data_IF_535028478420
#
_entry.id   IF_535028478420
#
_cell.length_a   1.000
_cell.length_b   1.000
_cell.length_c   1.000
_cell.angle_alpha   90.00
_cell.angle_beta   90.00
_cell.angle_gamma   90.00
#
_symmetry.space_group_name_H-M   'P 1'
#
loop_
_entity.id
_entity.type
_entity.pdbx_description
1 polymer ?
#
# COMPACT_ATOMS: atom_id res chain seq x y z
N UNK A 1 -21.73 -36.40 -5.94
CA UNK A 1 -20.99 -35.29 -7.21
C UNK A 1 -22.71 -34.68 -7.42
N UNK A 2 -23.91 -34.92 -8.09
CA UNK A 2 -24.74 -34.09 -8.25
C UNK A 2 -25.42 -32.93 -7.16
N UNK A 3 -25.63 -32.97 -6.49
CA UNK A 3 -25.76 -32.12 -4.96
C UNK A 3 -24.46 -31.24 -4.84
N UNK A 4 -23.33 -31.75 -4.90
CA UNK A 4 -22.35 -30.89 -4.63
C UNK A 4 -22.44 -29.49 -5.84
N UNK A 5 -22.76 -30.02 -7.25
CA UNK A 5 -22.62 -29.27 -8.48
C UNK A 5 -24.06 -28.00 -8.54
N UNK A 6 -24.76 -28.79 -7.79
CA UNK A 6 -26.21 -27.63 -7.38
C UNK A 6 -26.21 -26.94 -6.48
N UNK A 7 -25.17 -27.02 -5.54
CA UNK A 7 -24.70 -26.07 -4.50
C UNK A 7 -24.20 -24.98 -4.80
N UNK A 8 -22.80 -25.39 -5.74
CA UNK A 8 -21.60 -24.47 -6.72
C UNK A 8 -22.83 -23.85 -7.45
N UNK A 9 -23.34 -24.25 -8.19
CA UNK A 9 -24.03 -23.42 -9.49
C UNK A 9 -24.94 -22.06 -8.57
N UNK A 10 -25.92 -22.73 -7.22
CA UNK A 10 -26.49 -21.63 -6.43
C UNK A 10 -25.89 -20.82 -5.92
N UNK A 11 -24.34 -20.82 -5.36
CA UNK A 11 -23.33 -20.57 -4.50
C UNK A 11 -23.02 -19.43 -5.64
N UNK A 12 -22.61 -19.80 -6.79
CA UNK A 12 -21.62 -18.79 -7.80
C UNK A 12 -23.48 -17.61 -8.70
N UNK A 13 -24.58 -18.15 -8.16
CA UNK A 13 -25.72 -17.37 -8.93
C UNK A 13 -26.13 -16.12 -7.61
N UNK A 14 -25.98 -16.63 -6.41
CA UNK A 14 -26.00 -15.78 -5.50
C UNK A 14 -24.97 -14.88 -4.99
N UNK A 15 -23.77 -15.05 -5.51
CA UNK A 15 -22.78 -14.54 -5.43
C UNK A 15 -22.68 -13.28 -6.72
N UNK A 16 -23.02 -13.53 -7.80
CA UNK A 16 -23.95 -12.30 -8.32
C UNK A 16 -24.91 -11.30 -8.45
N UNK A 17 -25.20 -11.61 -7.15
CA UNK A 17 -26.57 -10.50 -6.61
C UNK A 17 -26.24 -10.14 -5.54
N UNK A 18 -25.13 -10.61 -4.97
CA UNK A 18 -24.25 -9.75 -4.06
C UNK A 18 -23.48 -8.81 -4.84
N UNK A 19 -24.04 -7.36 -4.98
CA UNK A 19 -23.13 -6.11 -6.25
C UNK A 19 -21.85 -5.62 -5.04
N UNK A 20 -20.55 -6.97 -5.02
CA UNK A 20 -19.56 -6.63 -4.94
C UNK A 20 -18.29 -6.04 -6.35
N UNK A 21 -18.50 -4.96 -6.76
CA UNK A 21 -18.02 -5.07 -8.40
C UNK A 21 -17.29 -3.36 -7.65
N UNK A 22 -15.87 -3.87 -8.13
CA UNK A 22 -15.04 -2.53 -8.26
C UNK A 22 -15.77 -1.86 -9.28
N UNK A 23 -15.94 -0.31 -9.02
CA UNK A 23 -16.52 0.53 -10.03
C UNK A 23 -15.03 2.03 -10.51
N UNK A 24 -15.24 2.03 -11.76
CA UNK A 24 -13.97 2.72 -11.99
C UNK A 24 -14.59 3.42 -13.32
N UNK A 25 -14.19 4.87 -14.07
CA UNK A 25 -14.39 5.35 -15.35
C UNK A 25 -13.75 5.73 -15.89
N UNK A 26 -13.38 5.67 -17.34
CA UNK A 26 -12.64 5.88 -18.15
C UNK A 26 -13.08 6.98 -18.87
N UNK A 27 -12.20 7.74 -19.68
CA UNK A 27 -12.91 8.57 -20.73
C UNK A 27 -13.18 8.29 -22.09
N UNK A 28 -13.83 8.53 -22.79
CA UNK A 28 -14.11 8.67 -24.44
C UNK A 28 -13.22 8.04 -24.93
N UNK A 29 -11.97 8.69 -25.05
CA UNK A 29 -11.10 7.77 -25.41
C UNK A 29 -10.04 6.68 -25.56
N UNK A 30 -10.52 5.83 -23.87
CA UNK A 30 -10.21 4.92 -24.30
C UNK A 30 -11.12 4.13 -24.08
N UNK A 31 -12.68 4.60 -24.30
CA UNK A 31 -13.72 3.85 -25.03
C UNK A 31 -13.04 3.35 -26.09
N UNK A 32 -12.71 3.81 -26.98
CA UNK A 32 -11.89 4.03 -28.42
C UNK A 32 -11.05 2.72 -28.16
N UNK A 33 -10.10 2.48 -27.18
CA UNK A 33 -9.20 1.53 -27.11
C UNK A 33 -9.75 0.08 -26.91
N UNK A 34 -11.01 0.02 -26.83
CA UNK A 34 -11.60 -1.34 -26.42
C UNK A 34 -12.06 -1.99 -28.22
N UNK A 35 -11.34 -1.26 -29.36
CA UNK A 35 -11.73 -1.45 -31.03
C UNK A 35 -11.44 -2.90 -30.72
N UNK A 36 -11.68 -3.80 -31.45
CA UNK A 36 -11.17 -5.26 -31.90
C UNK A 36 -11.31 -6.38 -30.55
N UNK A 37 -11.94 -5.81 -29.73
CA UNK A 37 -11.98 -6.88 -28.22
C UNK A 37 -13.59 -8.12 -29.00
N UNK A 38 -12.95 -9.02 -28.69
CA UNK A 38 -13.60 -9.93 -28.93
C UNK A 38 -13.48 -11.22 -28.44
N UNK A 39 -14.53 -11.72 -27.37
CA UNK A 39 -14.32 -12.92 -26.44
C UNK A 39 -14.93 -14.48 -27.55
N UNK A 40 -15.92 -14.20 -28.58
CA UNK A 40 -15.72 -15.14 -29.46
C UNK A 40 -14.91 -15.66 -30.66
N UNK A 41 -13.72 -14.46 -30.78
CA UNK A 41 -12.41 -15.04 -31.58
C UNK A 41 -11.66 -14.93 -30.36
N UNK A 42 -11.36 -14.82 -29.64
CA UNK A 42 -10.22 -14.76 -28.50
C UNK A 42 -10.95 -14.61 -27.16
N UNK A 43 -11.54 -16.17 -26.50
CA UNK A 43 -12.16 -16.25 -25.30
C UNK A 43 -11.21 -15.73 -23.74
N UNK A 44 -10.11 -15.80 -23.73
CA UNK A 44 -9.35 -14.52 -22.97
C UNK A 44 -9.12 -13.43 -23.48
N UNK A 45 -9.54 -12.86 -24.49
CA UNK A 45 -9.44 -11.46 -24.75
C UNK A 45 -9.29 -10.36 -23.71
N UNK A 46 -8.42 -9.49 -23.57
CA UNK A 46 -8.23 -8.60 -22.57
C UNK A 46 -7.62 -7.07 -23.52
N UNK A 47 -8.25 -5.67 -22.59
CA UNK A 47 -7.56 -4.69 -23.41
C UNK A 47 -7.57 -4.06 -21.89
N UNK A 48 -6.03 -3.31 -22.03
CA UNK A 48 -5.50 -2.17 -21.15
C UNK A 48 -6.72 -0.95 -21.49
N UNK A 49 -7.09 -0.53 -20.68
CA UNK A 49 -7.51 0.69 -20.15
C UNK A 49 -6.99 1.62 -18.88
N UNK A 50 -7.17 2.60 -19.34
CA UNK A 50 -6.61 3.56 -18.26
C UNK A 50 -7.65 4.49 -17.80
N UNK A 51 -7.66 4.44 -16.23
CA UNK A 51 -9.42 5.21 -15.51
C UNK A 51 -8.88 6.61 -15.47
N UNK A 52 -10.07 7.39 -14.73
CA UNK A 52 -9.66 8.80 -14.81
C UNK A 52 -8.76 8.93 -13.68
N UNK A 53 -8.48 8.53 -12.52
CA UNK A 53 -8.02 8.50 -11.56
C UNK A 53 -6.50 7.80 -12.07
N UNK A 54 -6.51 7.54 -13.21
CA UNK A 54 -4.57 7.07 -13.72
C UNK A 54 -4.34 5.84 -13.36
N UNK A 55 -5.34 4.71 -12.97
CA UNK A 55 -4.81 3.15 -12.77
C UNK A 55 -5.09 2.94 -14.55
N UNK A 56 -4.67 1.77 -14.28
CA UNK A 56 -4.49 0.37 -15.50
C UNK A 56 -5.52 -0.07 -14.81
N UNK A 57 -6.62 -0.59 -15.64
CA UNK A 57 -7.09 -1.87 -15.86
C UNK A 57 -7.29 -2.40 -16.40
N UNK A 58 -7.65 -4.00 -16.51
CA UNK A 58 -7.93 -4.99 -18.18
C UNK A 58 -9.02 -5.50 -18.26
N UNK A 59 -9.82 -4.73 -19.52
CA UNK A 59 -11.13 -4.98 -19.99
C UNK A 59 -11.21 -6.79 -20.33
N UNK A 60 -12.11 -7.25 -19.73
CA UNK A 60 -12.07 -9.00 -20.19
C UNK A 60 -13.62 -9.10 -20.44
N UNK A 61 -13.93 -10.16 -20.64
CA UNK A 61 -15.27 -11.23 -20.72
C UNK A 61 -16.06 -10.99 -19.06
N UNK A 62 -15.52 -10.45 -18.38
CA UNK A 62 -16.75 -10.16 -16.64
C UNK A 62 -16.84 -9.03 -16.71
N UNK A 63 -15.91 -8.13 -17.65
CA UNK A 63 -16.33 -6.23 -17.20
C UNK A 63 -17.32 -5.91 -17.71
N UNK A 64 -18.60 -4.89 -17.18
CA UNK A 64 -19.30 -4.45 -17.19
C UNK A 64 -18.99 -3.00 -18.06
N UNK A 65 -19.29 -2.44 -19.05
CA UNK A 65 -19.15 -1.18 -19.23
C UNK A 65 -20.60 -0.70 -19.41
N UNK A 66 -21.17 0.67 -19.18
CA UNK A 66 -21.86 1.22 -19.15
C UNK A 66 -21.56 3.03 -19.69
N UNK A 67 -21.96 3.21 -20.81
CA UNK A 67 -21.96 4.46 -22.03
C UNK A 67 -22.74 5.80 -21.00
N UNK A 68 -22.68 6.93 -20.35
CA UNK A 68 -23.88 7.94 -20.01
C UNK A 68 -23.84 8.81 -21.44
N UNK A 69 -24.79 8.71 -22.00
CA UNK A 69 -24.58 9.69 -22.88
C UNK A 69 -25.84 10.73 -22.72
N UNK A 70 -26.27 11.87 -23.03
CA UNK A 70 -26.79 13.09 -23.31
C UNK A 70 -28.23 12.52 -22.56
N UNK A 71 -28.88 11.37 -23.28
CA UNK A 71 -30.13 11.24 -23.45
C UNK A 71 -30.68 9.92 -22.45
N UNK A 72 -29.30 9.06 -22.58
CA UNK A 72 -29.27 7.55 -22.33
C UNK A 72 -28.54 6.60 -21.76
N UNK A 73 -28.68 6.51 -20.48
CA UNK A 73 -27.43 5.12 -20.23
C UNK A 73 -28.23 3.49 -20.50
N UNK A 74 -26.82 3.27 -21.36
CA UNK A 74 -26.62 1.85 -22.08
C UNK A 74 -25.17 1.04 -21.89
N UNK A 75 -25.38 0.16 -21.77
CA UNK A 75 -24.44 -0.92 -21.48
C UNK A 75 -24.63 -2.45 -21.04
N UNK A 76 -23.51 -2.85 -20.46
CA UNK A 76 -23.62 -4.32 -19.92
C UNK A 76 -22.21 -5.20 -20.10
N UNK A 77 -22.58 -6.28 -19.88
CA UNK A 77 -21.08 -7.39 -20.34
C UNK A 77 -21.02 -7.34 -22.00
N UNK A 78 -19.56 -6.78 -22.58
CA UNK A 78 -19.93 -7.13 -24.00
C UNK A 78 -19.33 -8.22 -24.53
N UNK A 79 -19.54 -9.06 -25.64
CA UNK A 79 -19.25 -10.19 -26.11
C UNK A 79 -17.86 -9.72 -27.35
N UNK A 80 -18.29 -8.49 -27.87
CA UNK A 80 -17.87 -7.82 -29.15
C UNK A 80 -17.82 -6.50 -29.14
N UNK A 81 -16.40 -5.75 -29.07
CA UNK A 81 -16.63 -4.30 -29.56
C UNK A 81 -15.78 -3.85 -30.73
N UNK A 82 -16.40 -2.65 -31.64
CA UNK A 82 -15.85 -2.27 -32.68
C UNK A 82 -16.56 -0.92 -32.12
N UNK A 83 -15.14 -0.03 -32.87
CA UNK A 83 -15.22 1.06 -32.93
C UNK A 83 -15.15 2.14 -34.53
N UNK A 84 -16.28 2.31 -34.98
CA UNK A 84 -15.58 2.97 -35.99
C UNK A 84 -16.45 4.03 -36.12
N UNK A 85 -15.86 5.42 -37.52
CA UNK A 85 -16.33 6.20 -37.88
C UNK A 85 -16.67 6.99 -36.50
N UNK A 86 -16.02 7.09 -35.36
CA UNK A 86 -16.26 7.81 -33.93
C UNK A 86 -17.67 7.63 -33.34
N UNK A 87 -18.29 6.15 -33.64
CA UNK A 87 -18.92 5.16 -33.05
C UNK A 87 -18.37 3.99 -32.39
N UNK A 88 -19.50 3.84 -31.11
CA UNK A 88 -19.36 2.56 -30.48
C UNK A 88 -19.96 1.50 -31.06
N UNK A 89 -19.61 0.74 -31.37
CA UNK A 89 -20.74 -0.61 -31.98
C UNK A 89 -20.16 -1.65 -30.75
N UNK A 90 -21.53 -2.11 -29.70
CA UNK A 90 -20.89 -3.03 -28.81
C UNK A 90 -22.23 -4.21 -29.13
N UNK A 91 -21.94 -5.98 -29.23
CA UNK A 91 -22.72 -6.90 -29.03
C UNK A 91 -22.75 -7.75 -27.22
N UNK A 92 -23.01 -7.41 -26.51
CA UNK A 92 -23.66 -7.67 -25.34
C UNK A 92 -23.70 -9.18 -25.27
N UNK A 93 -23.28 -9.99 -24.27
CA UNK A 93 -23.14 -11.01 -23.85
C UNK A 93 -24.24 -11.68 -23.82
N UNK A 94 -26.06 -11.05 -23.73
CA UNK A 94 -27.18 -11.42 -24.01
C UNK A 94 -27.91 -11.30 -25.13
N UNK A 95 -26.50 -11.11 -26.17
CA UNK A 95 -26.72 -10.72 -27.67
C UNK A 95 -27.98 -9.09 -28.46
N UNK A 96 -27.71 -8.49 -27.50
CA UNK A 96 -28.00 -7.01 -27.79
C UNK A 96 -27.20 -6.29 -28.33
N UNK A 97 -27.80 -5.15 -29.30
CA UNK A 97 -26.10 -4.46 -30.20
C UNK A 97 -26.90 -3.17 -29.13
N UNK A 98 -25.17 -2.35 -29.15
CA UNK A 98 -25.42 -1.10 -28.40
C UNK A 98 -24.89 -0.70 -29.61
N UNK A 99 -25.25 0.91 -30.33
CA UNK A 99 -24.73 1.52 -30.78
C UNK A 99 -24.43 3.17 -30.02
N UNK A 100 -23.41 3.71 -29.96
CA UNK A 100 -23.28 5.35 -29.38
C UNK A 100 -22.36 5.73 -29.59
N UNK A 101 -22.51 7.16 -30.84
CA UNK A 101 -21.58 7.70 -31.01
C UNK A 101 -20.62 8.51 -29.90
N UNK A 102 -18.87 8.06 -29.72
CA UNK A 102 -18.18 8.65 -28.77
C UNK A 102 -18.18 9.85 -28.54
N UNK A 103 -18.60 10.94 -29.29
CA UNK A 103 -18.64 12.59 -29.03
C UNK A 103 -19.74 12.65 -27.90
N UNK A 104 -20.82 11.91 -28.13
CA UNK A 104 -22.35 11.98 -27.29
C UNK A 104 -21.98 11.26 -26.13
N UNK A 105 -20.87 10.49 -25.56
CA UNK A 105 -20.70 9.93 -24.40
C UNK A 105 -19.81 10.90 -23.36
N UNK A 106 -20.64 11.31 -22.04
CA UNK A 106 -20.81 11.96 -21.36
C UNK A 106 -19.24 11.38 -20.08
N UNK A 107 -19.34 10.46 -19.52
CA UNK A 107 -18.78 9.50 -18.66
C UNK A 107 -19.49 7.66 -19.45
N UNK A 108 -17.90 7.01 -18.69
CA UNK A 108 -18.16 5.66 -19.40
C UNK A 108 -17.56 4.84 -17.92
N UNK A 109 -18.65 3.84 -17.17
CA UNK A 109 -18.32 3.29 -16.16
C UNK A 109 -18.40 2.10 -16.30
N UNK A 110 -16.88 1.78 -16.14
CA UNK A 110 -16.93 -0.17 -15.85
C UNK A 110 -16.80 -0.72 -14.57
N UNK A 111 -17.48 -1.75 -14.66
CA UNK A 111 -17.50 -2.68 -13.24
C UNK A 111 -16.66 -3.75 -13.63
N UNK A 112 -16.36 -4.01 -13.17
CA UNK A 112 -15.45 -5.53 -12.79
C UNK A 112 -15.97 -6.35 -11.75
N UNK A 113 -16.63 -7.52 -11.88
CA UNK A 113 -16.85 -8.68 -9.84
C UNK A 113 -15.41 -8.74 -9.78
N UNK A 114 -15.95 -8.00 -8.24
CA UNK A 114 -14.41 -8.44 -7.39
C UNK A 114 -13.99 -10.02 -7.59
N UNK A 115 -13.07 -10.31 -7.79
CA UNK A 115 -12.15 -11.26 -8.43
C UNK A 115 -11.80 -11.88 -6.83
N UNK A 116 -11.99 -11.39 -5.67
CA UNK A 116 -12.18 -11.70 -4.47
C UNK A 116 -13.44 -13.12 -3.81
N UNK A 117 -14.20 -12.14 -4.41
CA UNK A 117 -15.31 -13.16 -4.17
C UNK A 117 -15.77 -14.35 -4.65
N UNK A 118 -15.26 -14.45 -6.18
CA UNK A 118 -15.30 -15.92 -7.00
C UNK A 118 -14.10 -16.95 -6.36
N UNK A 119 -13.29 -15.91 -5.86
CA UNK A 119 -11.85 -16.89 -5.83
C UNK A 119 -11.99 -17.55 -4.12
N UNK A 120 -12.73 -16.54 -3.25
CA UNK A 120 -13.32 -17.50 -1.62
C UNK A 120 -14.18 -18.08 -2.09
N UNK A 121 -15.60 -18.49 -2.58
CA UNK A 121 -16.17 -19.62 -3.42
C UNK A 121 -15.36 -21.13 -4.17
N UNK A 122 -14.54 -20.88 -4.94
CA UNK A 122 -13.77 -21.66 -5.05
C UNK A 122 -13.09 -22.45 -4.47
N UNK A 123 -12.48 -21.38 -3.32
CA UNK A 123 -11.52 -21.85 -2.46
C UNK A 123 -12.52 -23.05 -1.45
N UNK A 124 -13.23 -22.59 -1.23
CA UNK A 124 -14.48 -23.52 -0.51
C UNK A 124 -15.10 -24.73 -0.83
N UNK A 125 -15.05 -24.80 -2.24
CA UNK A 125 -15.32 -25.82 -3.15
C UNK A 125 -14.11 -26.80 -3.05
N UNK A 126 -12.76 -26.37 -3.17
CA UNK A 126 -11.77 -27.21 -3.34
C UNK A 126 -11.07 -27.78 -1.69
N UNK A 127 -11.25 -27.25 -0.80
CA UNK A 127 -10.99 -27.78 0.72
C UNK A 127 -9.74 -27.84 0.49
N UNK A 128 -8.98 -26.57 1.82
CA UNK A 128 -7.94 -27.04 2.75
C UNK A 128 -6.63 -26.22 2.20
N UNK A 129 -6.22 -25.87 0.90
CA UNK A 129 -4.96 -25.09 0.68
C UNK A 129 -4.83 -23.82 0.70
N UNK A 130 -6.27 -23.25 -0.10
CA UNK A 130 -6.14 -21.91 -0.30
C UNK A 130 -6.78 -20.96 0.43
N UNK A 131 -7.47 -21.39 2.15
CA UNK A 131 -7.98 -20.61 2.74
C UNK A 131 -7.26 -19.33 3.30
N UNK A 132 -5.37 -19.85 3.37
CA UNK A 132 -4.74 -18.99 4.70
C UNK A 132 -4.01 -17.52 3.17
N UNK A 133 -4.33 -18.12 1.70
CA UNK A 133 -3.43 -17.20 0.74
C UNK A 133 -4.86 -16.37 0.36
N UNK A 134 -5.96 -16.49 0.50
CA UNK A 134 -7.15 -15.83 0.13
C UNK A 134 -7.85 -14.95 1.22
N UNK A 135 -7.67 -15.32 2.38
CA UNK A 135 -7.70 -14.23 3.41
C UNK A 135 -6.66 -13.36 3.62
N UNK A 136 -5.71 -13.37 3.31
CA UNK A 136 -3.93 -12.91 3.25
C UNK A 136 -4.97 -11.65 1.71
N UNK A 137 -5.58 -11.64 1.00
CA UNK A 137 -5.96 -11.16 -0.44
C UNK A 137 -7.20 -10.15 0.24
N UNK A 138 -8.03 -10.61 0.55
CA UNK A 138 -9.63 -10.04 1.30
C UNK A 138 -9.14 -9.39 2.19
N UNK A 139 -8.15 -9.20 3.03
CA UNK A 139 -7.52 -8.14 3.71
C UNK A 139 -6.94 -7.46 3.29
N UNK A 140 -6.03 -7.14 1.97
CA UNK A 140 -5.46 -6.02 1.44
C UNK A 140 -5.85 -5.22 1.32
N UNK A 141 -7.07 -4.87 1.75
CA UNK A 141 -7.97 -3.24 1.87
C UNK A 141 -7.88 -2.81 3.19
N UNK A 142 -7.65 -3.77 4.24
CA UNK A 142 -8.21 -3.51 5.66
C UNK A 142 -6.15 -3.58 6.23
N UNK A 143 -5.64 -2.19 6.19
CA UNK A 143 -4.64 -1.58 6.63
C UNK A 143 -5.17 -2.10 8.08
N UNK A 144 -4.58 -2.80 9.36
CA UNK A 144 -4.23 -3.04 10.57
C UNK A 144 -3.24 -2.30 10.58
N UNK A 145 -3.29 -0.90 11.05
CA UNK A 145 -2.14 -0.30 11.28
C UNK A 145 -0.58 -0.71 11.06
N UNK A 146 -0.15 -1.04 9.73
CA UNK A 146 1.11 -0.61 9.51
C UNK A 146 1.39 0.44 9.31
N UNK A 147 2.87 0.62 10.38
CA UNK A 147 3.80 1.20 9.76
C UNK A 147 4.16 1.38 8.85
N UNK A 148 3.96 2.21 7.74
CA UNK A 148 5.02 1.98 6.40
C UNK A 148 6.69 3.28 7.04
N UNK A 149 7.70 2.26 6.92
CA UNK A 149 8.84 2.93 7.07
C UNK A 149 8.82 3.91 6.02
N UNK A 150 10.58 4.32 5.64
CA UNK A 150 10.66 5.10 4.43
C UNK A 150 10.27 4.91 3.36
N UNK A 151 9.01 5.00 3.06
CA UNK A 151 8.54 4.69 1.69
C UNK A 151 8.90 4.81 0.57
N UNK A 152 9.37 3.92 -0.56
CA UNK A 152 10.42 3.38 -1.68
C UNK A 152 9.12 4.45 -2.97
N UNK A 153 9.43 5.38 -3.31
CA UNK A 153 8.97 6.00 -4.58
C UNK A 153 9.72 5.90 -5.55
N UNK A 154 8.38 5.04 -6.70
CA UNK A 154 9.14 5.39 -8.10
C UNK A 154 8.07 6.14 -9.03
N UNK A 155 8.53 7.03 -9.55
CA UNK A 155 7.72 8.15 -10.72
C UNK A 155 6.81 8.61 -9.62
N UNK A 156 6.63 9.05 -8.34
CA UNK A 156 5.44 9.63 -7.64
C UNK A 156 4.78 8.51 -6.74
N UNK A 157 4.97 7.13 -7.18
CA UNK A 157 4.27 5.80 -6.88
C UNK A 157 4.90 5.17 -5.49
N UNK A 158 4.53 5.06 -4.35
CA UNK A 158 4.90 4.18 -3.40
C UNK A 158 4.63 2.35 -3.79
N UNK A 159 6.14 2.18 -4.33
CA UNK A 159 5.91 0.67 -4.90
C UNK A 159 6.69 -0.23 -3.57
N UNK A 160 6.12 -1.67 -3.74
CA UNK A 160 6.52 -2.50 -2.65
C UNK A 160 7.03 -3.97 -3.61
N UNK A 161 7.62 -5.06 -3.33
CA UNK A 161 8.09 -6.30 -3.97
C UNK A 161 6.82 -6.83 -3.82
N UNK A 162 6.53 -7.75 -5.21
CA UNK A 162 5.62 -8.56 -4.82
C UNK A 162 5.66 -9.69 -3.67
N UNK A 163 4.71 -10.35 -3.78
CA UNK A 163 5.32 -11.86 -2.77
C UNK A 163 6.21 -12.81 -3.74
N UNK A 164 6.98 -13.59 -2.84
CA UNK A 164 7.15 -14.78 -3.19
C UNK A 164 8.05 -16.00 -2.14
N UNK A 165 8.77 -16.46 -2.51
CA UNK A 165 9.56 -17.55 -1.61
C UNK A 165 10.93 -17.87 -1.36
N UNK A 166 11.90 -17.58 -0.10
CA UNK A 166 13.29 -17.37 -0.53
C UNK A 166 13.42 -17.58 0.81
N UNK A 167 14.37 -18.55 1.46
CA UNK A 167 14.97 -18.72 2.39
C UNK A 167 15.58 -17.72 3.65
N UNK A 168 15.99 -16.58 2.88
CA UNK A 168 17.18 -15.96 3.00
C UNK A 168 16.48 -14.67 3.73
N UNK A 169 15.47 -14.51 3.80
CA UNK A 169 14.20 -13.18 4.05
C UNK A 169 13.45 -14.25 5.18
N UNK A 170 14.08 -15.21 6.21
CA UNK A 170 13.28 -15.37 7.48
C UNK A 170 14.29 -15.53 8.05
N UNK A 171 14.24 -14.84 9.52
CA UNK A 171 14.95 -14.27 10.99
C UNK A 171 14.93 -15.25 11.51
N UNK A 172 13.77 -16.21 11.59
CA UNK A 172 13.59 -17.50 12.52
C UNK A 172 13.13 -17.05 13.59
N UNK A 173 12.23 -15.82 13.58
CA UNK A 173 11.53 -15.73 14.93
C UNK A 173 10.31 -16.37 14.89
N UNK A 174 10.06 -17.30 16.18
CA UNK A 174 9.09 -17.57 16.41
C UNK A 174 7.98 -17.06 17.55
N UNK A 175 6.74 -16.55 17.32
CA UNK A 175 6.13 -15.93 18.52
C UNK A 175 5.34 -17.39 18.74
N UNK A 176 4.76 -17.08 20.01
CA UNK A 176 3.46 -17.96 21.04
C UNK A 176 2.17 -17.78 20.32
N UNK A 177 1.53 -19.10 19.59
CA UNK A 177 0.67 -19.09 18.94
C UNK A 177 -0.43 -19.65 19.84
N UNK A 178 -0.19 -20.28 20.63
CA UNK A 178 -1.62 -20.50 21.53
C UNK A 178 -2.14 -19.47 22.01
N UNK A 179 -3.55 -20.43 22.09
CA UNK A 179 -5.31 -19.26 22.66
C UNK A 179 -5.00 -18.39 21.47
N UNK A 180 -4.73 -18.21 19.99
CA UNK A 180 -4.44 -17.27 19.23
C UNK A 180 -5.74 -17.75 18.44
N UNK A 181 -7.13 -17.27 18.15
CA UNK A 181 -8.33 -17.68 17.20
C UNK A 181 -7.65 -17.70 15.91
N UNK A 182 -8.39 -18.63 14.82
CA UNK A 182 -7.77 -18.12 13.48
C UNK A 182 -8.11 -17.06 12.91
N UNK A 183 -9.08 -16.20 13.60
CA UNK A 183 -9.01 -15.03 12.90
C UNK A 183 -7.98 -13.98 13.01
N UNK A 184 -7.45 -13.89 14.68
CA UNK A 184 -6.55 -13.06 14.96
C UNK A 184 -5.20 -13.50 14.03
N UNK A 185 -4.45 -14.97 13.92
CA UNK A 185 -3.87 -15.41 13.55
C UNK A 185 -3.63 -15.03 11.92
N UNK A 186 -4.76 -14.82 11.01
CA UNK A 186 -4.80 -14.54 10.08
C UNK A 186 -4.73 -13.06 10.08
N UNK A 187 -5.24 -12.17 10.84
CA UNK A 187 -5.31 -10.72 10.95
C UNK A 187 -3.42 -10.48 11.44
N UNK A 188 -2.93 -11.66 12.15
CA UNK A 188 -1.48 -10.95 12.20
C UNK A 188 -0.46 -11.11 11.24
N UNK A 189 -0.56 -12.35 10.10
CA UNK A 189 -0.28 -12.78 9.07
C UNK A 189 -0.19 -11.42 8.21
N UNK A 190 -1.76 -10.82 8.04
CA UNK A 190 -1.55 -10.10 7.12
C UNK A 190 -0.43 -8.53 7.26
N UNK A 191 -1.12 -8.28 8.94
CA UNK A 191 0.06 -7.27 9.59
C UNK A 191 1.23 -7.39 9.22
N UNK A 192 1.78 -8.30 10.20
CA UNK A 192 3.24 -8.54 9.46
C UNK A 192 3.57 -8.76 7.99
N UNK A 193 2.71 -9.31 7.34
CA UNK A 193 3.39 -9.29 5.70
C UNK A 193 3.16 -8.00 5.12
N UNK A 194 2.39 -6.74 5.44
CA UNK A 194 2.17 -5.28 4.67
C UNK A 194 3.61 -4.84 5.58
N UNK A 195 3.90 -4.82 7.01
CA UNK A 195 5.30 -4.34 7.81
C UNK A 195 6.26 -5.05 7.10
N UNK A 196 6.24 -6.30 6.01
CA UNK A 196 7.87 -7.09 6.00
C UNK A 196 8.16 -6.45 4.33
N UNK A 197 6.81 -6.01 3.43
CA UNK A 197 6.91 -5.79 2.26
C UNK A 197 7.31 -4.17 2.14
N UNK A 198 6.82 -3.06 3.22
CA UNK A 198 7.33 -2.05 3.49
C UNK A 198 8.75 -1.57 4.37
N UNK A 199 8.94 -2.73 4.91
CA UNK A 199 10.72 -2.43 5.14
C UNK A 199 11.59 -3.03 4.25
N UNK A 200 11.15 -4.18 3.60
CA UNK A 200 11.60 -4.52 2.16
C UNK A 200 12.19 -3.72 1.36
N UNK A 201 10.85 -2.70 1.44
CA UNK A 201 11.19 -0.97 0.29
C UNK A 201 11.70 0.15 1.24
N UNK A 202 11.82 0.04 2.37
CA UNK A 202 12.79 0.74 2.83
C UNK A 202 14.14 1.21 2.63
N UNK A 203 14.84 -0.60 2.78
CA UNK A 203 16.03 -0.59 2.12
C UNK A 203 16.46 -0.22 0.71
N UNK A 204 16.14 -0.56 -0.19
CA UNK A 204 16.42 0.97 -1.42
C UNK A 204 16.26 2.40 -1.44
N UNK A 205 14.97 2.51 -0.08
CA UNK A 205 14.40 4.15 -0.34
C UNK A 205 15.91 5.12 0.37
N UNK A 206 16.68 3.86 1.59
CA UNK A 206 17.88 4.33 2.41
C UNK A 206 18.46 4.47 1.31
N UNK A 207 18.91 3.48 0.55
CA UNK A 207 20.01 3.71 -0.55
C UNK A 207 20.16 4.73 -1.25
N UNK A 208 19.10 5.09 -1.73
CA UNK A 208 18.63 6.09 -2.75
C UNK A 208 18.86 7.56 -2.34
N UNK A 209 18.90 7.79 -0.64
CA UNK A 209 18.80 8.61 0.68
C UNK A 209 20.82 8.94 0.65
N UNK A 210 21.81 7.71 0.45
CA UNK A 210 22.86 8.04 1.01
C UNK A 210 23.20 8.71 -0.77
N UNK A 211 22.93 8.25 -2.04
CA UNK A 211 23.21 8.57 -3.11
C UNK A 211 23.02 9.90 -3.17
N UNK A 212 21.68 10.21 -3.12
CA UNK A 212 20.98 11.66 -2.37
C UNK A 212 21.69 12.47 -1.86
N UNK A 213 22.21 12.37 -0.68
CA UNK A 213 23.38 12.73 0.24
C UNK A 213 24.40 12.85 -0.62
N UNK A 214 25.16 12.21 -1.37
CA UNK A 214 26.36 12.27 -1.83
C UNK A 214 26.41 13.48 -2.87
N UNK A 215 25.41 13.33 -3.72
CA UNK A 215 25.41 14.00 -4.70
C UNK A 215 24.90 15.62 -4.60
N UNK A 216 24.13 15.69 -3.02
CA UNK A 216 24.03 17.58 -2.41
C UNK A 216 25.43 17.78 -1.85
N UNK A 217 26.27 17.13 -1.71
CA UNK A 217 27.78 17.57 -0.70
C UNK A 217 27.62 17.06 0.59
N UNK A 218 26.72 16.20 1.30
CA UNK A 218 26.55 16.13 2.59
C UNK A 218 27.62 16.07 3.41
N UNK A 219 27.30 16.46 4.73
CA UNK A 219 28.35 15.86 5.82
C UNK A 219 28.71 13.97 5.59
N UNK A 220 30.10 13.23 5.56
CA UNK A 220 29.88 12.04 5.64
C UNK A 220 29.26 11.08 6.48
N UNK A 221 28.90 11.59 7.89
CA UNK A 221 28.42 11.09 9.20
C UNK A 221 26.96 10.79 8.71
N UNK A 222 26.36 11.82 7.57
CA UNK A 222 24.57 11.34 7.30
C UNK A 222 24.63 10.78 6.14
N UNK A 223 25.75 10.30 5.40
CA UNK A 223 25.73 9.17 4.22
C UNK A 223 25.68 8.09 5.33
N UNK A 224 26.80 7.60 6.21
CA UNK A 224 27.20 7.10 7.04
C UNK A 224 25.72 6.65 7.83
N UNK A 225 25.18 7.25 8.39
CA UNK A 225 23.99 6.50 9.09
C UNK A 225 23.03 6.44 8.08
N UNK A 226 22.93 6.98 7.03
CA UNK A 226 21.63 6.25 5.60
C UNK A 226 22.42 5.11 5.43
N UNK A 227 23.23 4.79 5.22
CA UNK A 227 23.64 3.11 5.20
C UNK A 227 23.58 2.29 6.00
N UNK A 228 23.85 2.39 7.38
CA UNK A 228 23.39 2.02 8.91
C UNK A 228 21.50 2.00 8.64
N UNK A 229 21.01 2.71 8.27
CA UNK A 229 19.69 2.60 8.41
C UNK A 229 19.04 1.21 7.12
N UNK A 230 19.58 1.46 6.20
CA UNK A 230 19.39 0.69 4.94
C UNK A 230 19.49 -0.81 5.57
N UNK A 231 20.32 -0.84 6.39
CA UNK A 231 20.84 -2.36 6.85
C UNK A 231 19.84 -2.87 7.77
N UNK A 232 19.59 -2.10 8.66
CA UNK A 232 18.62 -2.06 10.01
C UNK A 232 17.30 -2.58 9.10
N UNK A 233 17.17 -1.61 8.14
CA UNK A 233 15.47 -2.18 7.28
C UNK A 233 15.90 -3.93 6.83
N UNK A 234 16.89 -3.97 6.51
CA UNK A 234 17.16 -5.83 6.11
C UNK A 234 16.49 -6.45 7.03
N UNK A 235 16.94 -6.52 8.33
CA UNK A 235 17.13 -6.92 9.62
C UNK A 235 15.11 -6.96 9.97
N UNK A 236 14.94 -5.60 9.95
CA UNK A 236 13.36 -5.60 10.16
C UNK A 236 12.67 -6.12 8.95
N UNK A 237 12.81 -5.66 8.19
CA UNK A 237 12.36 -7.07 7.07
C UNK A 237 12.27 -8.34 7.02
N UNK A 238 13.51 -8.96 7.25
CA UNK A 238 13.63 -10.36 7.68
C UNK A 238 12.81 -10.56 9.00
N UNK A 239 12.37 -9.88 10.34
CA UNK A 239 11.90 -10.12 11.13
C UNK A 239 10.59 -10.32 11.03
N UNK A 240 9.89 -9.26 10.26
CA UNK A 240 8.77 -9.27 9.70
C UNK A 240 8.16 -9.97 8.80
N UNK A 241 8.81 -10.71 7.74
CA UNK A 241 8.71 -12.06 7.30
C UNK A 241 8.56 -13.01 7.75
N UNK A 242 9.59 -13.38 8.73
CA UNK A 242 9.32 -14.27 9.74
C UNK A 242 8.52 -14.58 10.50
N UNK A 243 7.94 -13.43 11.18
CA UNK A 243 6.47 -13.77 12.06
C UNK A 243 4.97 -13.14 10.88
N UNK A 244 5.46 -13.08 9.98
CA UNK A 244 4.27 -13.25 8.68
C UNK A 244 4.04 -14.59 8.47
N UNK A 245 5.27 -15.47 8.16
CA UNK A 245 5.15 -16.70 7.84
C UNK A 245 4.82 -17.76 9.27
N UNK A 246 4.88 -17.35 10.36
CA UNK A 246 4.92 -18.04 11.66
C UNK A 246 3.47 -17.94 12.08
N UNK A 247 2.90 -16.54 12.02
CA UNK A 247 1.49 -16.46 11.72
C UNK A 247 0.79 -16.81 10.99
N UNK A 248 0.67 -17.09 9.87
CA UNK A 248 0.46 -17.37 8.04
C UNK A 248 0.21 -18.76 8.19
N UNK A 249 1.48 -19.92 8.78
CA UNK A 249 1.58 -21.26 8.59
C UNK A 249 2.07 -21.39 7.41
N UNK A 250 2.51 -20.62 6.73
CA UNK A 250 2.84 -20.82 5.35
C UNK A 250 4.12 -19.58 4.81
N UNK A 251 5.69 -20.49 4.46
CA UNK A 251 6.45 -19.43 4.51
C UNK A 251 6.39 -18.13 3.39
N UNK A 252 6.66 -17.13 3.45
CA UNK A 252 6.19 -16.07 2.75
C UNK A 252 7.96 -14.92 2.28
N UNK A 253 8.76 -14.54 1.86
CA UNK A 253 9.34 -13.38 1.37
C UNK A 253 9.18 -12.51 0.26
N UNK A 254 10.05 -11.67 -0.06
CA UNK A 254 9.74 -10.70 -1.55
C UNK A 254 10.31 -11.36 -2.78
N UNK A 255 9.35 -10.84 -3.81
CA UNK A 255 10.01 -11.32 -4.94
C UNK A 255 10.86 -9.73 -5.44
N UNK A 256 11.21 -10.04 -6.49
CA UNK A 256 12.11 -9.15 -7.69
C UNK A 256 11.22 -7.84 -7.12
N UNK A 257 12.04 -6.48 -7.05
CA UNK A 257 11.70 -5.51 -7.21
C UNK A 257 11.96 -4.63 -8.37
N UNK A 258 11.21 -5.18 -9.31
CA UNK A 258 11.36 -5.04 -10.58
C UNK A 258 11.29 -3.49 -11.39
N UNK A 259 10.51 -2.47 -10.38
CA UNK A 259 10.39 -1.15 -10.27
C UNK A 259 11.65 -0.63 -10.35
N UNK A 260 12.34 -0.97 -9.69
CA UNK A 260 13.85 -0.82 -9.33
C UNK A 260 14.88 -0.33 -10.67
N UNK A 261 14.69 -1.26 -11.74
CA UNK A 261 15.30 -1.34 -12.81
C UNK A 261 15.43 -0.17 -13.70
N UNK A 262 14.11 0.98 -13.58
CA UNK A 262 13.99 1.62 -14.22
C UNK A 262 13.45 3.11 -13.34
N UNK A 263 13.79 3.18 -12.08
CA UNK A 263 13.51 4.22 -11.10
C UNK A 263 14.71 4.79 -10.91
N UNK A 264 14.91 6.17 -10.97
CA UNK A 264 15.95 7.25 -10.95
C UNK A 264 17.02 7.37 -9.37
N UNK A 265 18.53 6.86 -9.52
CA UNK A 265 18.91 6.92 -8.48
C UNK A 265 18.87 7.71 -7.80
N UNK A 266 18.46 9.01 -7.64
CA UNK A 266 18.64 10.03 -6.87
C UNK A 266 17.07 10.72 -7.20
N UNK A 267 16.71 11.08 -6.04
CA UNK A 267 15.04 11.04 -5.85
C UNK A 267 14.82 12.74 -5.45
N UNK A 268 15.94 13.59 -4.93
CA UNK A 268 15.98 14.56 -4.68
C UNK A 268 17.02 15.97 -5.76
N UNK A 269 16.83 16.87 -6.55
CA UNK A 269 17.94 17.35 -6.50
C UNK A 269 18.25 18.48 -6.41
N UNK A 270 17.56 19.05 -5.18
CA UNK A 270 18.18 20.75 -4.01
C UNK A 270 17.85 19.90 -2.70
N UNK A 271 18.64 20.81 -2.05
CA UNK A 271 18.46 20.53 -0.42
C UNK A 271 17.14 20.56 -0.17
N UNK A 272 16.44 21.86 -0.97
CA UNK A 272 14.63 21.76 -0.32
C UNK A 272 13.88 20.65 -0.70
N UNK A 273 14.27 19.85 -1.68
CA UNK A 273 13.74 18.30 -2.19
C UNK A 273 13.90 17.66 -1.35
N UNK A 274 15.11 17.52 -0.56
CA UNK A 274 15.38 16.61 0.24
C UNK A 274 15.27 16.93 1.80
N UNK A 275 15.11 18.41 2.10
CA UNK A 275 14.39 18.48 3.52
C UNK A 275 12.97 17.91 3.32
N UNK A 276 12.35 18.37 2.35
CA UNK A 276 10.60 17.86 2.07
C UNK A 276 10.42 16.47 2.36
N UNK A 277 11.28 15.51 1.54
CA UNK A 277 11.21 14.20 1.71
C UNK A 277 11.27 13.58 3.17
N UNK A 278 12.70 14.26 3.40
CA UNK A 278 13.46 13.73 4.94
C UNK A 278 12.57 14.66 6.44
N UNK A 279 11.49 15.63 6.16
CA UNK A 279 10.62 16.05 6.68
C UNK A 279 9.54 15.02 7.44
N UNK A 280 8.73 14.88 6.08
CA UNK A 280 7.88 13.84 5.53
C UNK A 280 8.19 12.16 5.72
N UNK A 281 8.99 11.76 5.09
CA UNK A 281 9.20 9.93 4.98
C UNK A 281 10.21 9.96 6.41
N UNK A 282 10.75 10.92 6.92
CA UNK A 282 11.68 10.75 8.07
C UNK A 282 11.05 11.43 9.44
N UNK A 283 11.34 12.55 9.71
CA UNK A 283 10.66 13.06 10.59
C UNK A 283 9.65 12.32 11.38
N UNK A 284 8.57 12.41 10.24
CA UNK A 284 7.03 12.57 10.59
C UNK A 284 7.08 10.73 10.50
N UNK A 285 7.03 10.43 9.48
CA UNK A 285 6.73 8.71 9.31
C UNK A 285 7.43 7.74 9.76
N UNK A 286 8.54 7.85 10.13
CA UNK A 286 9.54 7.19 11.07
C UNK A 286 9.40 7.22 12.37
N UNK A 287 9.29 8.45 13.03
CA UNK A 287 9.13 8.84 13.94
C UNK A 287 7.49 8.66 14.32
N UNK A 288 6.42 8.90 13.68
CA UNK A 288 5.08 8.06 14.48
C UNK A 288 5.38 6.10 14.35
N UNK A 289 5.98 5.62 13.24
CA UNK A 289 6.73 4.67 13.60
C UNK A 289 7.18 3.82 14.43
N UNK A 290 8.13 4.35 15.01
CA UNK A 290 8.65 4.17 16.42
C UNK A 290 7.83 4.64 17.27
N UNK A 291 6.86 5.40 17.66
CA UNK A 291 5.67 5.60 18.76
C UNK A 291 4.94 4.18 18.61
N UNK A 292 4.11 3.66 17.04
CA UNK A 292 3.28 2.92 17.18
C UNK A 292 3.93 1.47 17.66
N UNK A 293 4.92 1.38 17.28
CA UNK A 293 5.62 0.18 17.74
C UNK A 293 5.96 -0.22 18.82
N UNK A 294 6.44 0.92 19.61
CA UNK A 294 6.89 1.13 21.29
C UNK A 294 5.07 0.70 21.75
N UNK A 295 4.16 1.60 21.17
CA UNK A 295 2.78 1.57 22.00
C UNK A 295 2.69 -0.08 21.74
N UNK A 296 2.66 -0.59 20.89
CA UNK A 296 2.47 -2.13 20.42
C UNK A 296 2.89 -2.84 21.77
N UNK A 297 4.42 -3.01 21.64
CA UNK A 297 5.71 -3.39 22.50
C UNK A 297 5.00 -3.38 24.24
N UNK A 298 4.00 -2.43 24.56
CA UNK A 298 4.05 -2.43 25.94
C UNK A 298 2.78 -3.52 26.13
N UNK A 299 2.19 -3.61 25.02
CA UNK A 299 1.11 -4.60 25.21
C UNK A 299 1.43 -5.78 24.99
N UNK A 300 2.67 -6.11 24.42
CA UNK A 300 2.64 -7.60 23.90
C UNK A 300 3.13 -8.34 24.81
N UNK A 301 2.60 -9.40 25.28
CA UNK A 301 2.29 -10.93 26.19
C UNK A 301 3.64 -11.62 26.18
N UNK A 302 3.63 -11.53 25.11
CA UNK A 302 4.78 -12.89 24.50
C UNK A 302 6.31 -11.70 24.65
N UNK A 303 7.36 -12.58 25.85
CA UNK A 303 8.59 -11.86 25.61
C UNK A 303 9.38 -12.05 24.91
N UNK A 304 9.82 -13.08 23.60
CA UNK A 304 10.56 -12.58 22.65
C UNK A 304 10.23 -11.92 21.46
N UNK A 305 8.57 -11.63 20.93
CA UNK A 305 7.88 -10.58 20.58
C UNK A 305 8.64 -9.22 21.11
N UNK A 306 8.31 -9.03 22.26
CA UNK A 306 8.35 -7.76 22.72
C UNK A 306 10.01 -7.19 22.63
N UNK A 307 10.81 -8.22 23.01
CA UNK A 307 12.19 -7.76 22.81
C UNK A 307 12.40 -7.02 21.11
N UNK A 308 12.21 -8.15 20.54
CA UNK A 308 11.93 -7.99 18.91
C UNK A 308 11.85 -6.43 18.74
N UNK A 309 10.40 -5.78 19.48
CA UNK A 309 9.86 -4.50 18.71
C UNK A 309 10.71 -3.74 19.71
N UNK A 310 11.23 -3.46 20.54
CA UNK A 310 12.13 -3.19 21.49
C UNK A 310 12.98 -2.39 20.51
N UNK A 311 13.83 -3.88 20.05
CA UNK A 311 15.02 -3.43 19.23
C UNK A 311 14.74 -2.29 18.02
N UNK A 312 14.06 -2.55 17.26
CA UNK A 312 13.05 -2.43 16.28
C UNK A 312 12.60 -0.67 16.54
N UNK A 313 11.52 -0.05 17.07
CA UNK A 313 11.50 0.73 18.50
C UNK A 313 12.41 1.84 18.27
N UNK A 314 14.00 1.36 18.81
CA UNK A 314 15.04 2.09 18.74
C UNK A 314 15.75 2.82 17.66
N UNK A 315 15.68 1.13 16.45
CA UNK A 315 16.13 1.85 15.25
C UNK A 315 15.62 2.56 14.33
N UNK A 316 14.37 2.62 14.50
CA UNK A 316 13.09 3.77 13.82
C UNK A 316 13.27 5.01 14.63
N UNK A 317 13.42 5.27 15.57
CA UNK A 317 13.97 6.25 16.33
C UNK A 317 15.01 6.79 15.81
N UNK A 318 15.97 6.20 15.77
CA UNK A 318 17.26 6.67 15.00
C UNK A 318 17.09 7.05 13.66
N UNK A 319 16.28 6.31 12.90
CA UNK A 319 15.83 6.89 11.61
C UNK A 319 15.53 8.45 11.93
N UNK A 320 14.58 8.29 12.60
CA UNK A 320 13.76 9.53 12.18
C UNK A 320 14.86 10.62 13.26
N UNK A 321 15.66 10.60 13.72
CA UNK A 321 16.70 11.70 14.13
C UNK A 321 17.49 11.20 13.16
N UNK A 322 18.38 10.24 11.91
CA UNK A 322 18.74 11.15 10.96
C UNK A 322 17.96 11.76 9.57
N UNK A 323 16.82 11.95 9.42
CA UNK A 323 16.17 12.52 9.39
C UNK A 323 16.39 13.92 9.60
N UNK A 324 15.77 14.29 11.16
CA UNK A 324 16.35 15.63 11.89
C UNK A 324 17.41 16.20 11.35
N UNK A 325 18.76 15.63 11.32
CA UNK A 325 19.96 15.84 11.06
C UNK A 325 20.14 16.99 9.77
N UNK A 326 19.56 15.71 8.72
CA UNK A 326 19.41 15.93 7.33
C UNK A 326 18.36 17.82 7.22
N UNK A 327 17.51 17.29 7.50
CA UNK A 327 16.81 18.60 7.91
C UNK A 327 17.52 19.80 8.39
N UNK A 328 18.02 19.54 9.64
CA UNK A 328 19.12 20.69 10.26
C UNK A 328 20.21 21.22 9.44
N UNK A 329 20.82 20.42 8.58
CA UNK A 329 21.55 20.50 7.68
C UNK A 329 21.13 21.15 6.74
N UNK A 330 20.17 21.02 6.04
CA UNK A 330 20.00 21.80 4.38
C UNK A 330 19.43 22.88 5.56
N UNK A 331 18.55 23.44 6.59
CA UNK A 331 18.32 24.72 7.00
C UNK A 331 19.51 25.26 7.47
N UNK A 332 20.73 24.76 7.73
CA UNK A 332 21.99 25.51 8.20
C UNK A 332 22.30 26.34 6.81
N UNK A 333 22.79 25.68 5.62
CA UNK A 333 22.63 26.13 4.48
C UNK A 333 21.98 26.85 3.61
N UNK A 334 20.41 26.59 3.54
CA UNK A 334 19.22 27.35 2.69
C UNK A 334 18.90 28.73 3.63
N UNK A 335 18.88 28.64 4.66
CA UNK A 335 18.25 29.39 5.51
C UNK A 335 16.80 29.57 6.15
N UNK A 336 16.42 30.72 6.78
CA UNK A 336 14.73 30.74 7.24
C UNK A 336 13.64 30.30 6.33
N UNK A 337 14.19 31.07 4.67
CA UNK A 337 12.87 30.50 3.54
C UNK A 337 12.30 28.97 3.62
N UNK A 338 13.05 28.37 4.00
CA UNK A 338 13.42 27.24 3.97
C UNK A 338 12.84 26.52 4.98
N UNK A 339 12.97 27.04 6.31
CA UNK A 339 11.82 26.74 7.69
C UNK A 339 10.66 27.01 7.21
N UNK A 340 10.27 28.08 6.71
CA UNK A 340 9.05 28.80 6.21
C UNK A 340 8.27 27.69 5.65
N UNK A 341 8.88 26.71 4.76
CA UNK A 341 8.06 26.13 3.64
C UNK A 341 7.79 25.03 4.13
N UNK A 342 9.07 24.02 4.97
CA UNK A 342 9.02 23.46 5.59
C UNK A 342 7.55 23.04 6.78
N UNK A 343 7.18 24.26 7.27
CA UNK A 343 6.45 24.45 8.28
C UNK A 343 5.02 24.49 7.29
N UNK A 344 5.12 25.11 6.18
CA UNK A 344 3.61 25.41 5.76
C UNK A 344 3.25 22.96 5.13
N UNK A 345 4.54 22.66 4.59
CA UNK A 345 4.48 21.71 4.48
C UNK A 345 3.59 20.65 5.50
N UNK A 346 4.45 20.61 6.28
CA UNK A 346 3.76 19.68 7.79
C UNK A 346 2.31 19.98 7.88
N UNK A 347 2.55 21.21 8.13
CA UNK A 347 0.37 21.72 8.45
C UNK A 347 -0.48 21.61 7.10
N UNK A 348 0.10 21.47 6.05
CA UNK A 348 -1.13 20.89 4.73
C UNK A 348 -0.77 19.51 4.83
N UNK A 349 -0.07 18.90 5.56
CA UNK A 349 -0.14 17.30 5.12
C UNK A 349 -1.12 16.74 5.89
N UNK A 350 -1.82 15.49 4.70
CA UNK A 350 -3.02 15.28 5.32
C UNK A 350 -2.71 13.85 6.11
N UNK A 351 -3.56 13.37 7.54
CA UNK A 351 -4.03 12.34 7.90
C UNK A 351 -3.89 11.39 6.77
N UNK A 352 -2.95 9.85 7.19
CA UNK A 352 -3.13 9.34 6.27
C UNK A 352 -4.15 8.01 6.62
N UNK A 353 -5.09 7.50 5.94
CA UNK A 353 -6.11 6.58 6.13
C UNK A 353 -5.76 5.78 7.54
N UNK A 354 -6.89 5.81 8.61
CA UNK A 354 -6.79 5.30 9.55
C UNK A 354 -6.92 3.77 9.29
N UNK A 355 -6.32 2.94 10.09
CA UNK A 355 -6.57 1.09 10.26
C UNK A 355 -8.32 1.17 10.52
N UNK A 356 -8.93 0.10 9.77
CA UNK A 356 -10.29 -0.19 10.18
C UNK A 356 -10.52 -0.66 11.70
N UNK A 357 -11.66 -0.40 12.08
CA UNK A 357 -11.99 -0.90 13.67
C UNK A 357 -12.21 -2.28 13.89
N UNK A 358 -11.67 -2.44 14.33
CA UNK A 358 -11.62 -3.97 14.95
C UNK A 358 -13.34 -4.81 15.70
N UNK A 359 -13.36 -5.93 15.92
CA UNK A 359 -14.28 -6.07 17.07
C UNK A 359 -13.18 -6.39 18.09
N UNK A 360 -13.79 -6.04 19.69
CA UNK A 360 -13.17 -6.11 21.18
C UNK A 360 -12.19 -7.28 21.49
N UNK A 361 -12.97 -8.41 20.87
CA UNK A 361 -12.27 -9.94 21.17
C UNK A 361 -10.95 -9.42 20.94
N UNK A 362 -11.30 -9.49 19.32
CA UNK A 362 -10.11 -9.50 18.07
C UNK A 362 -9.02 -8.49 18.32
N UNK A 363 -9.48 -7.40 18.67
CA UNK A 363 -8.75 -6.31 19.32
C UNK A 363 -7.73 -6.68 20.51
N UNK A 364 -8.23 -7.01 21.06
CA UNK A 364 -7.56 -7.78 22.57
C UNK A 364 -6.11 -8.99 22.52
N UNK A 365 -7.16 -9.61 21.29
CA UNK A 365 -5.80 -10.54 20.97
C UNK A 365 -4.43 -9.98 19.85
N UNK A 366 -4.74 -9.58 19.07
CA UNK A 366 -4.08 -8.76 18.13
C UNK A 366 -2.94 -7.65 18.99
N UNK A 367 -3.28 -7.16 20.14
CA UNK A 367 -2.86 -6.02 21.05
C UNK A 367 -1.89 -7.06 21.84
N UNK A 368 -2.15 -7.94 22.09
CA UNK A 368 -1.01 -8.93 22.83
C UNK A 368 0.03 -9.56 22.25
N UNK A 369 -0.02 -9.36 20.65
CA UNK A 369 0.82 -9.39 19.29
C UNK A 369 1.68 -8.36 18.95
N UNK A 370 1.18 -6.96 19.72
CA UNK A 370 1.73 -6.00 19.11
C UNK A 370 0.99 -4.70 17.92
N UNK A 371 -0.28 -5.43 18.11
CA UNK A 371 -1.03 -4.43 17.06
C UNK A 371 -1.91 -3.33 18.26
N UNK A 372 -1.88 -1.98 17.87
CA UNK A 372 -2.34 -0.98 18.70
C UNK A 372 -3.87 -0.76 18.18
N UNK A 373 -5.07 -0.22 18.35
CA UNK A 373 -6.33 -0.32 17.99
C UNK A 373 -6.17 1.17 16.87
N UNK A 374 -7.38 1.17 16.06
CA UNK A 374 -7.87 2.18 15.33
C UNK A 374 -7.38 3.90 15.53
N UNK A 375 -7.79 3.95 17.20
CA UNK A 375 -8.36 5.17 18.12
C UNK A 375 -7.16 5.63 18.25
N UNK A 376 -5.33 4.23 18.71
CA UNK A 376 -4.63 5.12 19.34
C UNK A 376 -3.84 5.17 18.28
N UNK A 377 -3.70 4.54 17.29
CA UNK A 377 -2.81 4.30 15.65
C UNK A 377 -3.14 5.93 15.54
N UNK A 378 -4.60 6.61 15.29
CA UNK A 378 -4.44 8.13 15.06
C UNK A 378 -3.70 9.03 16.09
N UNK A 379 -4.27 8.99 17.10
CA UNK A 379 -3.92 9.64 18.38
C UNK A 379 -2.44 9.81 18.52
N UNK A 380 -2.18 8.82 17.84
CA UNK A 380 -0.18 8.91 17.49
C UNK A 380 0.12 9.48 16.36
N UNK A 381 -0.57 9.40 15.60
CA UNK A 381 0.06 10.00 14.67
C UNK A 381 -0.21 11.75 14.50
N UNK A 382 -1.39 12.28 15.06
CA UNK A 382 -1.97 13.58 15.30
C UNK A 382 -0.46 13.98 16.45
N UNK A 383 -0.08 13.06 17.17
CA UNK A 383 0.84 13.88 18.24
C UNK A 383 2.22 13.92 17.84
N UNK A 384 2.72 13.01 16.95
CA UNK A 384 3.42 12.84 15.65
C UNK A 384 3.77 13.99 15.43
N UNK A 385 2.92 14.36 14.25
CA UNK A 385 2.70 15.68 13.42
C UNK A 385 3.09 16.94 14.31
N UNK A 386 2.12 16.88 15.61
CA UNK A 386 2.57 18.28 16.76
C UNK A 386 3.61 17.90 16.47
N UNK A 387 4.27 17.50 16.90
CA UNK A 387 6.07 16.97 17.77
C UNK A 387 6.36 17.59 16.51
N UNK A 388 6.56 17.38 15.14
CA UNK A 388 7.13 17.52 14.05
C UNK A 388 7.01 19.13 13.84
N UNK A 389 6.33 19.66 14.15
CA UNK A 389 5.80 21.50 14.17
C UNK A 389 6.34 22.31 14.83
N UNK A 390 6.78 21.36 16.59
CA UNK A 390 6.77 22.13 17.26
C UNK A 390 8.32 22.31 17.29
N UNK A 391 9.15 21.15 16.70
CA UNK A 391 10.57 21.17 16.74
C UNK A 391 10.81 21.63 15.13
N UNK A 392 10.13 22.31 14.66
CA UNK A 392 10.68 22.87 13.74
C UNK A 392 10.50 24.46 13.75
N UNK A 393 9.59 24.22 14.64
CA UNK A 393 9.23 26.15 15.13
C UNK A 393 10.64 26.78 16.28
N UNK A 394 11.28 25.50 16.91
CA UNK A 394 12.34 25.69 17.70
C UNK A 394 13.60 26.08 16.44
N UNK A 395 13.86 25.54 15.71
CA UNK A 395 14.79 25.57 14.62
C UNK A 395 14.78 26.22 14.27
N UNK A 396 13.42 27.44 13.66
CA UNK A 396 13.49 28.50 13.29
C UNK A 396 13.80 29.95 14.28
N UNK A 397 13.25 29.26 15.53
CA UNK A 397 13.36 30.39 16.58
C UNK A 397 15.28 30.68 17.25
N UNK A 398 15.77 29.61 16.95
CA UNK A 398 16.88 29.24 17.03
C UNK A 398 18.21 30.17 15.75
N UNK A 399 17.98 30.24 14.75
CA UNK A 399 18.42 30.77 14.23
C UNK A 399 18.06 32.11 13.97
N UNK A 400 17.18 32.57 14.17
CA UNK A 400 16.36 34.02 14.44
C UNK A 400 17.50 34.98 15.74
N UNK A 401 17.61 34.08 16.59
CA UNK A 401 18.43 34.96 18.01
C UNK A 401 19.82 34.51 17.49
N UNK A 402 20.55 33.77 16.62
CA UNK A 402 21.67 33.61 16.10
C UNK A 402 21.96 34.86 14.88
N UNK A 403 21.09 35.25 14.59
CA UNK A 403 21.55 36.16 13.01
C UNK A 403 21.19 37.76 13.80
N UNK A 404 20.70 37.75 14.87
CA UNK A 404 20.28 39.24 15.77
C UNK A 404 20.94 39.47 17.33
#
# INVERSE_FOLDING_TARGET
MQRSHRILVAAVQAASLVGCATTDFISPGQVARLDGYDTQVAPAAVKPVETLDGHRMWFNGETSLTLDSANQKTGGRFASIRVKDDVFVGKTTDGREVQVPLSAVRSAKVEQPSSMLTLVIMSYALGTIAAGTLALYALKESRIGSVDGRALRVNGKVVTAPLGRSQDWSGGHQPELSGLSSAARTALALHWHQTALAEHASVPAFSRLSLTLMALGAPGRLVDAAHRAAREEIQHARIAFSLASAYGGTEVAPGPLTELANAPAITATSLRALAAESLIDGCLMEGFGAAVIEAGRVRTADRPLRAVLAAIAREEASHAQLAWDIVGWCIEVEGAPLCAALTSLIENTPTPAVPRELAPALESELAAHGCISAAEWRRLFLLARATVTERLGRLAGRRAAAAA
#
